data_IF_062329859406
#
_entry.id   IF_062329859406
#
_cell.length_a   1.000
_cell.length_b   1.000
_cell.length_c   1.000
_cell.angle_alpha   90.00
_cell.angle_beta   90.00
_cell.angle_gamma   90.00
#
_symmetry.space_group_name_H-M   'P 1'
#
loop_
_entity.id
_entity.type
_entity.pdbx_description
1 polymer ?
#
# COMPACT_ATOMS: atom_id res chain seq x y z
N UNK A 1 -13.39 -14.66 -8.02
CA UNK A 1 -11.97 -14.38 -7.75
C UNK A 1 -11.14 -14.77 -9.11
N UNK A 2 -11.40 -15.08 -10.21
CA UNK A 2 -10.16 -15.14 -10.95
C UNK A 2 -9.86 -13.91 -12.16
N UNK A 3 -11.03 -13.11 -12.50
CA UNK A 3 -11.07 -12.19 -12.83
C UNK A 3 -10.09 -10.91 -12.69
N UNK A 4 -10.30 -10.68 -11.41
CA UNK A 4 -9.41 -9.33 -10.53
C UNK A 4 -7.63 -9.84 -10.48
N UNK A 5 -7.37 -11.15 -10.43
CA UNK A 5 -5.78 -11.80 -10.63
C UNK A 5 -5.08 -11.78 -12.00
N UNK A 6 -6.43 -11.72 -13.01
CA UNK A 6 -6.13 -11.87 -14.52
C UNK A 6 -6.02 -10.17 -14.59
N UNK A 7 -6.24 -9.62 -14.29
CA UNK A 7 -6.11 -7.98 -14.42
C UNK A 7 -4.59 -7.25 -14.06
N UNK A 8 -4.58 -7.80 -12.39
CA UNK A 8 -3.24 -7.46 -11.79
C UNK A 8 -2.26 -8.15 -12.34
N UNK A 9 -2.30 -9.26 -12.75
CA UNK A 9 -1.08 -10.19 -13.75
C UNK A 9 -0.55 -9.09 -15.01
N UNK A 10 -1.54 -8.58 -15.59
CA UNK A 10 -1.63 -7.81 -16.47
C UNK A 10 -0.85 -6.10 -16.14
N UNK A 11 -1.55 -6.07 -15.20
CA UNK A 11 -1.00 -4.84 -14.78
C UNK A 11 0.50 -5.02 -14.34
N UNK A 12 0.96 -6.06 -13.44
CA UNK A 12 2.22 -5.91 -13.25
C UNK A 12 3.38 -5.58 -14.37
N UNK A 13 2.99 -5.92 -15.67
CA UNK A 13 3.62 -6.18 -16.84
C UNK A 13 3.75 -4.92 -17.39
N UNK A 14 2.52 -3.63 -16.60
CA UNK A 14 2.82 -2.28 -16.85
C UNK A 14 3.56 -1.55 -16.35
N UNK A 15 2.95 -1.60 -15.07
CA UNK A 15 3.57 -1.13 -13.86
C UNK A 15 5.07 -1.53 -13.91
N UNK A 16 5.60 -2.58 -14.06
CA UNK A 16 7.02 -3.24 -14.36
C UNK A 16 7.62 -1.96 -15.35
N UNK A 17 7.23 -1.44 -16.27
CA UNK A 17 7.90 -1.28 -17.33
C UNK A 17 7.92 0.23 -16.77
N UNK A 18 6.65 0.68 -16.16
CA UNK A 18 6.52 2.23 -15.66
C UNK A 18 8.18 2.46 -14.93
N UNK A 19 8.21 1.27 -13.97
CA UNK A 19 9.53 1.93 -12.68
C UNK A 19 10.48 1.60 -13.39
N UNK A 20 10.73 1.03 -14.37
CA UNK A 20 11.90 1.16 -14.85
C UNK A 20 12.19 2.65 -15.93
N UNK A 21 11.46 3.24 -16.36
CA UNK A 21 11.27 4.39 -16.83
C UNK A 21 11.38 5.65 -15.73
N UNK A 22 10.57 5.34 -15.03
CA UNK A 22 10.48 6.43 -13.76
C UNK A 22 10.79 5.68 -12.52
N UNK A 23 12.06 5.48 -12.18
CA UNK A 23 12.60 4.45 -11.14
C UNK A 23 12.30 5.52 -9.41
N UNK A 24 12.24 6.60 -9.59
CA UNK A 24 11.72 7.30 -9.02
C UNK A 24 10.20 7.99 -8.39
N UNK A 25 9.28 7.46 -9.42
CA UNK A 25 7.95 7.63 -9.44
C UNK A 25 7.44 6.80 -7.86
N UNK A 26 6.90 7.53 -6.93
CA UNK A 26 6.33 6.96 -5.50
C UNK A 26 4.80 6.30 -5.85
N UNK A 27 4.13 7.10 -6.93
CA UNK A 27 2.76 6.20 -7.64
C UNK A 27 2.98 5.46 -8.16
N UNK A 28 3.98 4.72 -9.31
CA UNK A 28 4.17 4.06 -9.84
C UNK A 28 4.26 2.60 -8.80
N UNK A 29 5.49 3.29 -7.95
CA UNK A 29 5.95 1.77 -6.91
C UNK A 29 4.61 2.09 -6.06
N UNK A 30 4.12 2.30 -5.76
CA UNK A 30 2.85 2.12 -4.87
C UNK A 30 1.56 1.42 -5.08
N UNK A 31 1.32 1.62 -6.51
CA UNK A 31 0.43 0.79 -7.20
C UNK A 31 1.17 -0.60 -8.21
N UNK A 32 2.66 -0.53 -8.18
CA UNK A 32 3.25 -1.98 -8.56
C UNK A 32 3.07 -2.87 -7.13
N UNK A 33 3.35 -2.11 -5.71
CA UNK A 33 3.16 -2.93 -4.64
C UNK A 33 1.76 -3.35 -4.58
N UNK A 34 0.80 -2.49 -4.73
CA UNK A 34 -0.50 -3.02 -4.77
C UNK A 34 -0.73 -4.30 -5.67
N UNK A 35 -0.41 -4.22 -7.02
CA UNK A 35 -0.57 -5.79 -7.97
C UNK A 35 0.00 -6.34 -7.32
N UNK A 36 1.13 -6.38 -6.99
CA UNK A 36 2.02 -7.77 -6.23
C UNK A 36 1.19 -8.17 -4.59
N UNK A 37 0.26 -7.58 -3.58
CA UNK A 37 0.18 -7.76 -2.94
C UNK A 37 -1.57 -8.15 -3.17
N UNK A 38 -1.98 -7.77 -4.36
CA UNK A 38 -3.57 -8.53 -4.90
C UNK A 38 -3.49 -10.03 -5.52
N UNK A 39 -1.95 -10.37 -5.67
CA UNK A 39 -1.72 -11.68 -6.55
C UNK A 39 -1.13 -12.35 -5.59
N UNK A 40 -0.47 -12.06 -4.19
CA UNK A 40 -0.46 -12.66 -2.86
C UNK A 40 1.22 -12.93 -3.32
N UNK A 41 2.15 -12.44 -3.48
CA UNK A 41 3.16 -11.91 -3.54
C UNK A 41 3.97 -10.60 -2.81
N UNK A 42 3.95 -11.05 -1.15
CA UNK A 42 3.56 -9.88 0.03
C UNK A 42 5.76 -9.62 -0.15
N UNK A 43 6.26 -10.32 -0.35
CA UNK A 43 7.49 -9.65 -0.58
C UNK A 43 7.85 -8.60 -1.23
N UNK A 44 7.56 -8.66 -2.82
CA UNK A 44 7.43 -8.00 -3.54
C UNK A 44 6.75 -6.43 -3.33
N UNK A 45 5.52 -6.58 -3.13
CA UNK A 45 4.72 -5.65 -2.50
C UNK A 45 5.35 -4.66 -1.62
N UNK A 46 6.02 -5.61 -0.41
CA UNK A 46 6.66 -4.87 0.40
C UNK A 46 8.20 -3.81 0.03
N UNK A 47 8.81 -5.03 -0.82
CA UNK A 47 9.71 -3.68 -1.53
C UNK A 47 9.06 -2.63 -2.11
N UNK A 48 7.94 -2.82 -2.72
CA UNK A 48 7.73 -1.65 -3.90
C UNK A 48 7.15 -0.55 -2.68
N UNK A 49 6.32 -0.65 -2.06
CA UNK A 49 5.66 0.10 -1.26
C UNK A 49 6.93 0.90 -0.29
N UNK A 50 8.15 0.13 0.13
CA UNK A 50 8.99 0.84 1.17
C UNK A 50 9.90 1.79 0.10
N UNK A 51 9.95 1.54 -0.95
CA UNK A 51 10.83 2.39 -2.14
C UNK A 51 9.64 3.40 -2.23
N UNK A 52 8.71 3.21 -2.56
CA UNK A 52 7.38 3.92 -3.10
C UNK A 52 7.74 5.78 -1.17
N UNK A 53 8.03 4.98 -0.35
CA UNK A 53 8.11 5.63 1.01
C UNK A 53 9.79 6.21 1.13
N UNK A 54 10.55 5.59 0.40
CA UNK A 54 11.82 6.18 0.42
C UNK A 54 12.08 7.60 -0.94
N UNK A 55 10.96 7.21 -1.69
CA UNK A 55 10.74 8.68 -2.46
C UNK A 55 10.22 9.29 -1.89
N UNK A 56 9.22 9.08 -1.49
CA UNK A 56 8.08 10.18 -0.88
C UNK A 56 7.96 9.56 0.60
N UNK A 57 8.18 10.12 1.90
CA UNK A 57 8.06 9.60 2.78
C UNK A 57 6.99 10.03 3.61
N UNK A 58 5.92 11.05 2.99
CA UNK A 58 4.61 11.07 3.53
C UNK A 58 3.18 10.84 2.17
N UNK A 59 3.88 9.59 1.14
CA UNK A 59 3.33 9.26 0.58
C UNK A 59 1.84 8.34 0.88
N UNK A 60 0.68 8.86 1.08
CA UNK A 60 -0.62 8.62 1.55
C UNK A 60 -0.68 7.35 0.79
N UNK A 61 -1.18 6.80 0.01
CA UNK A 61 -1.28 5.03 -0.51
C UNK A 61 -0.50 4.47 -0.60
N UNK A 62 0.96 4.88 -0.17
CA UNK A 62 1.81 3.72 -0.12
C UNK A 62 1.19 3.35 1.77
N UNK A 63 1.17 4.25 2.43
CA UNK A 63 1.57 4.04 3.96
C UNK A 63 0.03 3.28 4.19
N UNK A 64 -1.40 3.54 3.65
CA UNK A 64 -2.54 2.97 3.56
C UNK A 64 -1.74 1.33 3.15
N UNK A 65 -1.56 1.14 1.82
CA UNK A 65 -1.45 -0.23 1.28
C UNK A 65 -0.57 -1.20 1.96
N UNK A 66 0.76 -0.66 2.63
CA UNK A 66 1.90 -1.33 3.26
C UNK A 66 1.28 -1.13 4.82
N UNK A 67 0.26 -0.66 5.07
CA UNK A 67 -0.87 -0.74 6.49
C UNK A 67 -1.26 -1.90 6.31
N UNK A 68 -1.97 -2.03 5.05
CA UNK A 68 -3.26 -2.72 5.28
C UNK A 68 -2.10 -4.14 4.61
N UNK A 69 -0.78 -4.59 3.66
CA UNK A 69 -0.24 -5.53 3.75
C UNK A 69 0.28 -5.91 4.87
N UNK A 70 0.48 -5.33 5.93
CA UNK A 70 1.05 -5.77 7.35
C UNK A 70 -0.25 -6.42 8.35
N UNK A 71 -1.64 -6.27 7.42
CA UNK A 71 -2.86 -6.97 8.47
C UNK A 71 -2.43 -8.08 7.57
N UNK A 72 -2.42 -8.34 6.10
CA UNK A 72 -2.87 -9.73 5.46
C UNK A 72 -1.38 -10.26 6.09
N UNK A 73 -0.21 -10.00 6.96
CA UNK A 73 1.02 -10.24 7.18
C UNK A 73 0.84 -11.32 8.83
N UNK A 74 -0.47 -10.62 9.18
CA UNK A 74 -0.96 -10.43 10.71
C UNK A 74 0.19 -9.85 11.68
N UNK A 75 0.66 -8.83 11.10
CA UNK A 75 1.71 -7.90 11.71
C UNK A 75 0.90 -6.33 11.89
N UNK A 76 -0.07 -6.60 12.87
CA UNK A 76 -1.08 -5.40 13.84
C UNK A 76 -0.23 -4.23 14.03
N UNK A 77 1.06 -4.12 14.90
CA UNK A 77 1.68 -3.45 15.40
C UNK A 77 2.80 -2.48 14.19
N UNK A 78 2.74 -3.00 13.35
CA UNK A 78 3.68 -2.27 11.69
C UNK A 78 2.43 -1.39 11.29
N UNK A 79 1.00 -2.20 11.08
CA UNK A 79 0.05 -1.94 10.27
C UNK A 79 -0.33 -0.39 11.37
N UNK A 80 -0.32 -0.21 12.47
CA UNK A 80 -0.64 0.74 13.44
C UNK A 80 0.65 2.09 13.00
N UNK A 81 1.37 1.37 13.15
CA UNK A 81 2.79 2.57 12.47
C UNK A 81 2.66 3.44 10.98
N UNK A 82 1.80 2.29 9.99
CA UNK A 82 1.91 3.01 8.91
C UNK A 82 0.51 4.54 9.09
N UNK A 83 -0.66 3.51 10.00
CA UNK A 83 -1.64 5.04 10.10
C UNK A 83 -1.06 5.94 11.34
N UNK A 84 -0.55 5.89 12.10
CA UNK A 84 0.27 6.72 12.99
C UNK A 84 1.03 7.96 11.81
N UNK A 85 1.98 7.65 10.79
CA UNK A 85 2.52 8.10 9.59
C UNK A 85 1.47 8.75 8.86
N UNK A 86 0.15 8.17 8.29
CA UNK A 86 -1.01 8.88 7.69
C UNK A 86 -1.48 9.67 7.96
N UNK A 87 -1.55 9.45 9.59
CA UNK A 87 -2.10 10.45 10.58
C UNK A 87 -1.24 12.11 10.10
N UNK A 88 0.30 12.01 9.83
CA UNK A 88 1.25 13.23 9.81
C UNK A 88 0.81 13.28 8.84
N UNK A 89 0.71 12.91 8.24
CA UNK A 89 1.06 13.17 6.05
C UNK A 89 -0.13 14.21 5.63
N UNK A 90 -1.48 13.28 6.73
CA UNK A 90 -2.88 13.99 5.94
C UNK A 90 -2.53 15.64 6.43
N UNK A 91 -3.63 16.47 5.54
CA UNK A 91 -3.24 17.88 5.63
C UNK A 91 -4.47 17.85 6.97
N UNK A 92 -4.15 18.96 7.83
CA UNK A 92 -5.36 19.23 9.07
C UNK A 92 -6.94 19.86 8.38
N UNK A 93 -6.95 20.17 7.59
CA UNK A 93 -8.01 21.05 6.27
C UNK A 93 -7.93 19.71 5.81
N UNK A 94 -9.15 18.88 5.57
CA UNK A 94 -9.40 17.89 4.38
C UNK A 94 -10.08 16.62 5.10
N UNK A 95 -10.49 15.76 4.90
CA UNK A 95 -10.55 14.32 4.63
C UNK A 95 -9.17 13.23 4.13
N UNK A 96 -9.47 12.60 4.67
CA UNK A 96 -7.81 12.08 4.40
C UNK A 96 -8.45 10.34 4.20
N UNK A 97 -8.79 10.16 3.09
CA UNK A 97 -9.36 9.07 2.93
C UNK A 97 -8.57 7.63 3.16
N UNK A 98 -7.31 7.79 2.74
CA UNK A 98 -6.14 6.75 3.07
C UNK A 98 -6.07 6.86 4.86
N UNK A 99 -6.36 7.76 5.49
CA UNK A 99 -6.18 6.98 7.01
C UNK A 99 -7.63 6.81 7.15
N UNK A 100 -8.48 6.98 6.99
CA UNK A 100 -9.87 6.43 7.30
C UNK A 100 -9.93 4.82 6.56
N UNK A 101 -9.53 4.42 5.86
CA UNK A 101 -9.79 3.48 5.25
C UNK A 101 -8.52 2.26 5.99
N UNK A 102 -7.45 2.70 6.04
CA UNK A 102 -6.69 1.66 6.79
C UNK A 102 -6.82 1.97 8.08
N UNK A 103 -7.71 2.99 8.76
CA UNK A 103 -8.26 2.88 10.07
C UNK A 103 -9.22 1.95 10.22
N UNK A 104 -10.23 2.08 9.73
CA UNK A 104 -11.89 0.74 8.98
C UNK A 104 -10.81 -0.60 9.02
N UNK A 105 -9.64 -0.60 8.04
CA UNK A 105 -8.87 -2.09 8.18
C UNK A 105 -8.60 -2.83 9.72
N UNK A 106 -7.85 -1.59 10.05
CA UNK A 106 -7.42 -1.74 11.39
C UNK A 106 -8.52 -2.53 12.72
N UNK A 107 -9.38 -1.68 12.08
CA UNK A 107 -10.51 -1.67 13.28
C UNK A 107 -11.42 -3.29 13.00
N UNK A 108 -11.49 -3.56 11.65
CA UNK A 108 -12.12 -5.01 11.40
C UNK A 108 -10.64 -5.99 11.45
N UNK A 109 -9.88 -6.02 11.88
CA UNK A 109 -8.69 -6.29 11.86
C UNK A 109 -9.14 -7.29 13.23
N UNK A 110 -8.57 -6.30 13.76
CA UNK A 110 -9.12 -6.70 15.67
C UNK A 110 -10.31 -7.44 15.77
N UNK A 111 -11.55 -7.33 15.71
CA UNK A 111 -12.77 -7.74 15.62
C UNK A 111 -13.02 -8.96 15.03
N UNK A 112 -11.83 -9.31 14.42
CA UNK A 112 -12.24 -10.60 13.79
C UNK A 112 -11.03 -11.66 14.16
N UNK A 113 -10.12 -11.32 15.69
CA UNK A 113 -9.31 -11.92 16.47
C UNK A 113 -9.72 -11.78 17.72
#
# INVERSE_FOLDING_TARGET
>A
KAIETKDYKTALGHLTKAVQELPNDADAHSMLGYSYRKVGTFDKSMEHYQRALKIDSNHRSAHEYLGELYLDMNQLPNAEKQLAALKKACPWFGKCEEFEDLKEAIEKYKAKK
#
